data_IF_208375327514
#
_entry.id   IF_208375327514
#
_cell.length_a   1.000
_cell.length_b   1.000
_cell.length_c   1.000
_cell.angle_alpha   90.00
_cell.angle_beta   90.00
_cell.angle_gamma   90.00
#
_symmetry.space_group_name_H-M   'P 1'
#
loop_
_entity.id
_entity.type
_entity.pdbx_description
1 polymer ?
#
# COMPACT_ATOMS: atom_id res chain seq x y z
N UNK A 1 -65.51 -24.49 -23.55
CA UNK A 1 -65.60 -24.45 -25.04
C UNK A 1 -65.67 -22.92 -24.92
N UNK A 2 -64.35 -22.41 -25.64
CA UNK A 2 -64.60 -21.41 -27.03
C UNK A 2 -63.25 -21.28 -27.51
N UNK A 3 -63.22 -21.64 -28.80
CA UNK A 3 -61.75 -21.79 -29.21
C UNK A 3 -61.32 -20.40 -29.77
N UNK A 4 -60.49 -20.19 -30.16
CA UNK A 4 -59.55 -19.89 -31.53
C UNK A 4 -59.78 -18.09 -32.01
N UNK A 5 -59.01 -17.16 -31.52
CA UNK A 5 -58.96 -16.71 -32.44
C UNK A 5 -57.29 -15.79 -32.69
N UNK A 6 -56.60 -15.87 -33.82
CA UNK A 6 -55.62 -15.52 -34.71
C UNK A 6 -54.34 -15.91 -33.67
N UNK A 7 -54.37 -17.24 -34.84
CA UNK A 7 -52.71 -17.51 -35.32
C UNK A 7 -52.82 -16.15 -36.66
N UNK A 8 -51.45 -15.61 -36.36
CA UNK A 8 -51.12 -15.18 -37.20
C UNK A 8 -49.72 -13.99 -36.68
N UNK A 9 -48.72 -14.37 -38.12
CA UNK A 9 -47.32 -13.36 -37.75
C UNK A 9 -46.32 -14.42 -36.74
N UNK A 10 -45.54 -15.02 -36.97
CA UNK A 10 -44.82 -15.08 -38.07
C UNK A 10 -43.64 -14.19 -37.38
N UNK A 11 -42.59 -14.62 -37.51
CA UNK A 11 -40.87 -14.13 -38.19
C UNK A 11 -40.34 -13.22 -36.54
N UNK A 12 -39.19 -14.34 -36.51
CA UNK A 12 -37.37 -13.89 -35.86
C UNK A 12 -37.37 -13.11 -35.19
N UNK A 13 -36.72 -13.90 -34.06
CA UNK A 13 -36.27 -13.32 -32.91
C UNK A 13 -35.03 -13.97 -32.24
N UNK A 14 -34.39 -14.73 -32.96
CA UNK A 14 -32.93 -15.23 -32.29
C UNK A 14 -31.89 -14.22 -31.53
N UNK A 15 -31.28 -14.60 -30.61
CA UNK A 15 -30.25 -13.86 -30.05
C UNK A 15 -30.67 -12.31 -28.99
N UNK A 16 -31.43 -12.48 -28.18
CA UNK A 16 -30.66 -11.48 -27.31
C UNK A 16 -29.73 -11.96 -25.93
N UNK A 17 -28.65 -12.02 -26.66
CA UNK A 17 -27.70 -11.76 -26.31
C UNK A 17 -27.11 -10.59 -25.92
N UNK A 18 -26.64 -10.25 -24.84
CA UNK A 18 -26.55 -8.83 -24.01
C UNK A 18 -25.51 -7.99 -25.08
N UNK A 19 -25.40 -7.16 -24.76
CA UNK A 19 -24.25 -5.88 -24.10
C UNK A 19 -24.76 -5.01 -23.38
N UNK A 20 -24.19 -5.13 -21.93
CA UNK A 20 -24.02 -4.05 -20.73
C UNK A 20 -23.31 -2.70 -21.30
N UNK A 21 -24.13 -1.91 -21.30
CA UNK A 21 -23.48 -0.41 -21.90
C UNK A 21 -23.51 0.03 -20.57
N UNK A 22 -22.33 0.14 -19.69
CA UNK A 22 -21.83 0.96 -18.73
C UNK A 22 -21.74 2.33 -19.16
N UNK A 23 -22.38 3.57 -19.03
CA UNK A 23 -22.72 4.92 -19.22
C UNK A 23 -21.49 5.26 -17.68
N UNK A 24 -19.95 5.49 -18.00
CA UNK A 24 -19.53 6.23 -16.85
C UNK A 24 -20.56 7.74 -17.16
N UNK A 25 -20.70 7.99 -16.04
CA UNK A 25 -21.65 9.75 -15.27
C UNK A 25 -20.09 10.00 -15.38
N UNK A 26 -19.62 11.01 -16.11
CA UNK A 26 -18.79 12.12 -15.98
C UNK A 26 -19.41 12.99 -16.64
N UNK A 27 -19.67 14.10 -15.10
CA UNK A 27 -20.16 15.48 -15.08
C UNK A 27 -19.74 15.86 -14.08
N UNK A 28 -19.40 16.72 -13.05
CA UNK A 28 -19.11 18.35 -13.45
C UNK A 28 -17.69 18.62 -12.94
N UNK A 29 -17.35 19.71 -13.50
CA UNK A 29 -15.97 20.51 -13.09
C UNK A 29 -14.86 20.84 -12.75
N UNK A 30 -13.81 21.09 -13.17
CA UNK A 30 -13.40 22.43 -14.13
C UNK A 30 -11.96 22.62 -14.97
N UNK A 31 -12.44 23.01 -16.04
CA UNK A 31 -11.15 24.07 -16.59
C UNK A 31 -10.48 23.66 -17.07
N UNK A 32 -9.93 23.72 -18.82
CA UNK A 32 -9.11 24.01 -19.84
C UNK A 32 -8.88 22.97 -20.65
N UNK A 33 -9.49 23.17 -21.91
CA UNK A 33 -8.72 23.39 -23.09
C UNK A 33 -6.85 22.45 -23.51
N UNK A 34 -7.39 21.82 -24.30
CA UNK A 34 -6.28 21.14 -25.72
C UNK A 34 -5.48 19.87 -25.66
N UNK A 35 -5.59 19.47 -26.75
CA UNK A 35 -4.51 18.76 -27.44
C UNK A 35 -4.32 17.33 -27.40
N UNK A 36 -4.62 16.39 -28.11
CA UNK A 36 -4.51 14.80 -28.24
C UNK A 36 -2.70 14.54 -28.50
N UNK A 37 -2.14 13.81 -27.53
CA UNK A 37 -1.60 13.17 -28.17
C UNK A 37 -1.02 12.25 -27.25
N UNK A 38 -1.03 10.98 -28.19
CA UNK A 38 -0.45 9.63 -27.53
C UNK A 38 1.17 10.06 -27.06
N UNK A 39 1.43 10.31 -25.40
CA UNK A 39 2.26 9.81 -24.75
C UNK A 39 2.12 8.94 -23.46
N UNK A 40 2.77 7.65 -23.82
CA UNK A 40 3.36 7.12 -22.54
C UNK A 40 4.20 7.73 -21.76
N UNK A 41 3.95 8.25 -20.61
CA UNK A 41 4.72 9.12 -19.69
C UNK A 41 3.65 8.68 -18.26
N UNK A 42 3.50 7.51 -17.70
CA UNK A 42 3.26 7.77 -16.50
C UNK A 42 4.24 8.23 -15.80
N UNK A 43 3.43 10.01 -15.07
CA UNK A 43 4.87 10.69 -14.50
C UNK A 43 4.70 9.84 -12.87
N UNK A 44 5.79 9.33 -12.48
CA UNK A 44 6.17 8.28 -11.06
C UNK A 44 5.00 9.86 -10.39
N UNK A 45 4.05 9.17 -9.86
CA UNK A 45 3.09 10.01 -8.88
C UNK A 45 4.38 10.42 -7.88
N UNK A 46 4.48 11.61 -7.76
CA UNK A 46 5.26 12.14 -6.65
C UNK A 46 4.51 12.07 -5.65
N UNK A 47 4.20 10.71 -4.63
CA UNK A 47 3.42 11.26 -3.38
C UNK A 47 4.70 11.83 -2.74
N UNK A 48 4.29 12.25 -1.51
CA UNK A 48 4.73 13.34 -1.02
C UNK A 48 5.80 11.85 -0.29
N UNK A 49 7.06 12.34 -0.48
CA UNK A 49 8.30 11.19 -0.13
C UNK A 49 7.91 11.53 1.43
N UNK A 50 7.11 10.61 1.84
CA UNK A 50 7.18 10.19 3.61
C UNK A 50 8.68 9.35 3.81
N UNK A 51 8.84 9.98 4.84
CA UNK A 51 10.61 9.03 5.24
C UNK A 51 10.22 7.70 5.60
N UNK A 52 10.17 6.30 4.97
CA UNK A 52 10.04 5.12 5.70
C UNK A 52 10.42 4.91 7.08
N UNK A 53 10.50 3.89 7.14
CA UNK A 53 10.93 3.38 8.48
C UNK A 53 12.28 2.81 7.93
N UNK A 54 13.29 2.85 6.96
CA UNK A 54 14.46 2.76 6.93
C UNK A 54 15.11 4.09 6.19
N UNK A 55 14.45 5.09 6.04
CA UNK A 55 15.03 6.14 5.07
C UNK A 55 16.77 6.55 5.70
N UNK A 56 16.74 6.31 6.87
CA UNK A 56 18.47 6.14 7.40
C UNK A 56 19.21 5.75 6.31
N UNK A 57 18.97 4.74 5.75
CA UNK A 57 19.46 3.57 5.09
C UNK A 57 19.12 3.81 3.54
N UNK A 58 18.71 4.57 3.45
CA UNK A 58 18.23 4.95 1.95
C UNK A 58 19.14 4.81 0.57
N UNK A 59 20.65 5.19 1.31
CA UNK A 59 21.64 5.50 -0.04
C UNK A 59 22.46 3.94 0.01
N UNK A 60 21.93 2.87 1.07
CA UNK A 60 22.19 1.32 0.81
C UNK A 60 21.00 0.29 0.39
N UNK A 61 19.45 1.05 0.72
CA UNK A 61 18.87 0.53 -0.27
C UNK A 61 17.89 0.83 -1.25
N UNK A 62 17.53 -0.22 -2.08
CA UNK A 62 16.94 0.12 -3.07
C UNK A 62 15.35 0.46 -3.07
N UNK A 63 14.57 1.20 -3.95
CA UNK A 63 12.97 1.72 -3.93
C UNK A 63 11.93 -0.06 -3.35
N UNK A 64 12.59 -0.80 -4.16
CA UNK A 64 12.12 -2.32 -3.87
C UNK A 64 12.45 -2.63 -2.27
N UNK A 65 13.21 -2.28 -1.68
CA UNK A 65 14.02 -2.94 -0.48
C UNK A 65 12.61 -1.86 0.42
N UNK A 66 12.61 -0.53 0.20
CA UNK A 66 11.79 0.04 1.27
C UNK A 66 10.38 -0.11 0.94
N UNK A 67 10.15 -0.62 -0.07
CA UNK A 67 8.52 -0.53 -0.20
C UNK A 67 8.61 -2.30 0.14
N UNK A 68 8.98 -2.89 0.32
CA UNK A 68 8.92 -4.76 1.15
C UNK A 68 9.26 -4.35 2.73
N UNK A 69 10.25 -3.12 3.10
CA UNK A 69 10.23 -3.21 4.14
C UNK A 69 9.14 -2.26 4.93
N UNK A 70 8.55 -1.84 4.12
CA UNK A 70 7.17 -0.64 4.44
C UNK A 70 6.15 -1.70 4.76
N UNK A 71 6.24 -2.54 3.89
CA UNK A 71 4.67 -3.61 4.06
C UNK A 71 5.19 -4.61 5.57
N UNK A 72 6.45 -5.30 5.76
CA UNK A 72 6.66 -5.85 6.72
C UNK A 72 6.33 -4.99 8.06
N UNK A 73 6.81 -4.00 8.06
CA UNK A 73 6.50 -3.15 9.72
C UNK A 73 4.79 -2.49 9.96
N UNK A 74 4.16 -2.43 8.54
CA UNK A 74 2.74 -2.01 8.55
C UNK A 74 2.57 -3.69 9.19
N UNK A 75 2.76 -4.86 8.72
CA UNK A 75 1.94 -5.97 9.35
C UNK A 75 2.77 -5.95 10.99
N UNK A 76 4.13 -5.81 11.15
CA UNK A 76 4.63 -5.90 12.45
C UNK A 76 4.17 -5.02 13.55
N UNK A 77 3.71 -3.76 12.91
CA UNK A 77 2.66 -2.79 14.19
C UNK A 77 1.49 -2.80 14.26
N UNK A 78 0.78 -3.90 13.20
CA UNK A 78 -0.79 -3.41 13.48
C UNK A 78 -1.15 -4.33 15.08
N UNK A 79 -1.87 -2.87 15.33
CA UNK A 79 -2.41 -3.78 16.68
C UNK A 79 -3.16 -4.41 16.50
N UNK A 80 -3.91 -5.04 15.60
CA UNK A 80 -4.66 -6.60 15.78
C UNK A 80 -3.88 -7.58 15.54
N UNK A 81 -2.58 -7.30 15.45
CA UNK A 81 -1.34 -8.82 15.10
C UNK A 81 -1.12 -9.09 16.38
N UNK A 82 -0.65 -10.28 16.28
CA UNK A 82 0.09 -11.26 17.36
C UNK A 82 1.20 -10.62 18.15
N UNK A 83 1.43 -9.37 18.05
CA UNK A 83 2.86 -8.41 18.32
C UNK A 83 4.12 -9.41 17.72
N UNK A 84 4.05 -10.75 16.88
CA UNK A 84 5.06 -11.28 16.37
C UNK A 84 5.95 -10.22 15.35
N UNK A 85 7.66 -10.51 15.35
CA UNK A 85 8.23 -10.39 14.20
C UNK A 85 8.17 -10.45 12.68
N UNK A 86 8.33 -9.46 12.00
CA UNK A 86 7.82 -9.93 10.83
C UNK A 86 9.15 -9.44 10.13
N UNK A 87 9.44 -10.77 9.15
CA UNK A 87 10.50 -10.30 8.09
C UNK A 87 10.32 -10.27 6.69
N UNK A 88 11.25 -8.94 6.33
CA UNK A 88 11.27 -9.26 4.65
C UNK A 88 12.23 -9.40 3.99
N UNK A 89 12.53 -9.84 2.93
CA UNK A 89 13.70 -10.57 1.91
C UNK A 89 13.33 -9.83 0.73
N UNK A 90 14.98 -9.00 0.30
CA UNK A 90 14.53 -8.80 -1.40
C UNK A 90 15.79 -9.70 -1.92
N UNK A 91 15.28 -11.05 -2.86
CA UNK A 91 16.12 -11.93 -3.00
C UNK A 91 17.37 -11.11 -4.13
N UNK A 92 16.97 -10.21 -4.84
CA UNK A 92 17.47 -9.10 -6.15
C UNK A 92 18.09 -8.27 -5.72
N UNK A 93 18.61 -7.94 -4.56
CA UNK A 93 18.91 -7.40 -4.22
C UNK A 93 20.02 -7.83 -3.07
N UNK A 94 19.62 -8.86 -2.35
CA UNK A 94 19.95 -9.65 -0.91
C UNK A 94 19.72 -9.06 -0.20
N UNK A 95 19.27 -7.72 0.09
CA UNK A 95 19.04 -7.27 1.22
C UNK A 95 17.75 -8.01 1.95
N UNK A 96 17.79 -8.20 3.29
CA UNK A 96 17.28 -8.95 4.41
C UNK A 96 16.98 -8.05 5.60
N UNK A 97 15.36 -7.85 6.18
CA UNK A 97 15.50 -7.50 7.51
C UNK A 97 14.34 -8.20 7.91
N UNK A 98 13.77 -7.64 9.58
CA UNK A 98 12.79 -7.86 10.24
C UNK A 98 12.57 -6.58 11.13
N UNK A 99 11.14 -6.36 11.58
CA UNK A 99 10.58 -5.49 12.21
C UNK A 99 9.92 -6.47 13.76
N UNK A 100 10.47 -5.56 14.94
CA UNK A 100 10.08 -6.32 16.15
C UNK A 100 9.43 -5.46 16.81
N UNK A 101 7.98 -5.56 16.87
CA UNK A 101 7.18 -4.64 17.85
C UNK A 101 8.33 -5.00 19.50
N UNK A 102 7.81 -3.63 20.30
CA UNK A 102 8.66 -3.67 21.73
C UNK A 102 7.19 -3.37 22.49
N UNK A 103 6.14 -3.73 23.31
CA UNK A 103 5.43 -3.56 24.27
C UNK A 103 4.24 -3.30 23.52
N UNK A 104 3.33 -2.93 23.99
CA UNK A 104 2.38 -2.70 23.75
C UNK A 104 1.77 -0.96 23.33
N UNK A 105 1.02 -0.54 22.42
CA UNK A 105 0.61 -0.06 21.08
C UNK A 105 0.44 1.34 22.37
N UNK A 106 0.37 2.44 22.43
CA UNK A 106 0.61 3.69 23.93
C UNK A 106 0.02 4.58 22.67
N UNK A 107 -0.70 5.82 23.05
CA UNK A 107 -1.30 7.01 22.28
C UNK A 107 -0.32 8.10 22.71
N UNK A 108 0.05 8.91 21.38
CA UNK A 108 0.66 10.08 21.63
C UNK A 108 0.33 10.98 20.83
N UNK A 109 0.15 12.05 20.94
CA UNK A 109 -1.06 13.28 20.08
C UNK A 109 -2.31 12.77 19.57
N UNK A 110 -2.92 11.98 20.36
CA UNK A 110 -4.07 11.04 19.44
C UNK A 110 -3.76 10.57 18.47
N UNK A 111 -2.51 10.15 18.16
CA UNK A 111 -2.41 8.70 17.45
C UNK A 111 -1.99 7.99 18.27
N UNK A 112 -2.31 6.30 17.80
CA UNK A 112 -1.83 5.07 18.41
C UNK A 112 -0.71 4.66 17.50
N UNK A 113 0.27 5.44 19.23
CA UNK A 113 1.63 4.38 18.43
C UNK A 113 2.18 3.39 18.67
N UNK A 114 3.14 2.40 17.96
CA UNK A 114 3.73 1.59 18.87
C UNK A 114 5.67 1.85 18.22
N UNK A 115 6.46 1.83 19.47
CA UNK A 115 7.96 1.20 19.58
C UNK A 115 7.89 -0.01 18.74
N UNK A 116 9.72 0.21 18.38
CA UNK A 116 9.86 -1.26 16.91
C UNK A 116 11.59 -1.09 17.25
N UNK A 117 11.83 -2.37 17.33
CA UNK A 117 13.27 -2.50 16.47
C UNK A 117 13.00 -2.98 15.38
N UNK A 118 13.66 -2.46 14.09
CA UNK A 118 14.09 -2.97 13.12
C UNK A 118 15.74 -3.35 13.03
N UNK A 119 16.00 -4.64 12.35
CA UNK A 119 17.12 -5.12 11.91
C UNK A 119 17.24 -5.36 10.47
N UNK A 120 18.24 -5.02 9.76
CA UNK A 120 18.48 -4.71 8.44
C UNK A 120 19.90 -5.47 8.18
N UNK A 121 19.83 -6.29 7.21
CA UNK A 121 21.60 -7.25 6.84
C UNK A 121 21.79 -6.25 5.38
N UNK A 122 22.30 -5.58 5.21
CA UNK A 122 22.99 -4.78 3.72
C UNK A 122 24.00 -5.69 3.43
N UNK A 123 24.40 -5.34 1.91
CA UNK A 123 25.70 -6.01 1.27
C UNK A 123 26.55 -5.65 2.29
N UNK A 124 26.77 -4.27 2.82
CA UNK A 124 27.77 -3.84 3.42
C UNK A 124 27.44 -4.22 4.81
N UNK A 125 27.02 -4.01 5.65
CA UNK A 125 27.03 -4.30 7.30
C UNK A 125 25.76 -4.57 7.49
N UNK A 126 25.68 -5.33 8.85
CA UNK A 126 24.07 -5.59 9.34
C UNK A 126 23.94 -4.39 10.50
N UNK A 127 22.65 -3.76 10.67
CA UNK A 127 21.74 -2.48 11.54
C UNK A 127 21.24 -2.81 12.04
N UNK A 128 21.22 -2.36 13.16
CA UNK A 128 20.14 -2.09 14.37
C UNK A 128 19.17 -0.63 14.38
N UNK A 129 17.98 -0.94 14.11
CA UNK A 129 17.75 0.83 14.51
C UNK A 129 16.28 0.48 15.89
N UNK A 130 16.17 1.75 16.09
CA UNK A 130 14.96 1.43 17.29
C UNK A 130 14.32 2.73 16.66
N UNK A 131 12.42 2.24 16.87
CA UNK A 131 11.96 4.05 16.17
C UNK A 131 10.71 3.73 16.95
N UNK A 132 9.95 4.79 16.74
CA UNK A 132 8.35 4.95 17.02
C UNK A 132 7.79 5.28 15.66
N UNK A 133 6.36 4.55 15.07
CA UNK A 133 5.79 4.34 14.44
C UNK A 133 4.17 5.24 14.31
N UNK A 134 3.74 5.96 14.15
CA UNK A 134 2.29 6.42 14.53
C UNK A 134 1.63 6.46 13.94
N UNK A 135 0.20 5.91 13.99
CA UNK A 135 -1.12 5.82 12.99
C UNK A 135 -2.10 6.94 12.98
N UNK A 136 -2.21 8.10 12.11
CA UNK A 136 -3.34 8.43 12.62
C UNK A 136 -4.52 7.78 12.32
N UNK A 137 -5.78 7.98 12.94
CA UNK A 137 -6.99 7.74 12.44
C UNK A 137 -7.31 6.72 11.42
N UNK A 138 -6.70 5.78 11.42
CA UNK A 138 -7.02 4.62 10.07
C UNK A 138 -5.97 4.90 8.92
N UNK A 139 -5.23 5.87 8.81
CA UNK A 139 -4.09 6.27 7.63
C UNK A 139 -2.59 5.15 7.68
N UNK A 140 -2.01 5.74 7.06
CA UNK A 140 -0.71 4.48 6.99
C UNK A 140 0.29 5.00 8.11
N UNK A 141 0.94 3.72 8.93
CA UNK A 141 1.82 4.16 9.59
C UNK A 141 3.06 4.92 9.00
N UNK A 142 2.95 5.86 10.09
CA UNK A 142 4.38 6.84 10.08
C UNK A 142 5.21 6.93 10.99
N UNK A 143 6.69 6.65 10.64
CA UNK A 143 7.67 6.65 11.86
C UNK A 143 8.01 8.23 11.71
N UNK A 144 8.05 8.37 13.27
CA UNK A 144 7.92 9.87 14.24
C UNK A 144 9.81 9.91 14.41
N UNK A 145 10.31 8.69 14.74
CA UNK A 145 11.18 9.00 15.76
C UNK A 145 12.34 7.44 15.08
N UNK A 146 13.72 7.70 14.58
CA UNK A 146 14.25 6.47 14.62
C UNK A 146 15.93 6.66 14.78
N UNK A 147 16.67 5.81 15.59
CA UNK A 147 18.05 6.03 15.71
C UNK A 147 18.93 4.64 15.96
N UNK A 148 19.76 4.81 15.52
CA UNK A 148 20.75 3.45 15.94
C UNK A 148 20.43 2.58 17.19
N UNK A 149 19.96 1.53 17.20
CA UNK A 149 19.78 0.50 18.84
C UNK A 149 21.16 0.79 19.38
N UNK A 150 20.84 0.62 20.79
CA UNK A 150 22.28 1.07 21.49
C UNK A 150 22.03 -0.11 22.43
N UNK A 151 21.06 -0.77 22.61
CA UNK A 151 20.74 -1.58 23.66
C UNK A 151 21.96 -3.15 23.32
N UNK A 152 22.29 -4.04 24.24
CA UNK A 152 23.29 -4.98 24.36
C UNK A 152 22.81 -6.33 23.17
N UNK A 153 23.88 -6.33 22.27
CA UNK A 153 22.99 -7.26 21.42
C UNK A 153 23.33 -8.96 21.76
#
# INVERSE_FOLDING_TARGET
>A
MRRLAAASAACLGLAAAGCSVSFPILGLSSKAEDDVATTSSVLPARGSSKPGPLASLSSELGPEDLRRADGAMAVALDPQGNGAAVSWDNPQSGVKGSFIPVGGPFLRSDEICRAFIASVQTQTKPSKLQGTACRPSGGEWLVKDMEPWKGAT
#
